data_IF_603572423464
#
_entry.id   IF_603572423464
#
_cell.length_a   1.000
_cell.length_b   1.000
_cell.length_c   1.000
_cell.angle_alpha   90.00
_cell.angle_beta   90.00
_cell.angle_gamma   90.00
#
_symmetry.space_group_name_H-M   'P 1'
#
loop_
_entity.id
_entity.type
_entity.pdbx_description
1 polymer ?
#
# COMPACT_ATOMS: atom_id res chain seq x y z
N UNK A 1 4.78 4.85 24.97
CA UNK A 1 3.58 4.60 23.58
C UNK A 1 3.89 5.57 22.95
N UNK A 2 4.69 6.86 22.83
CA UNK A 2 5.19 7.63 21.64
C UNK A 2 6.16 6.83 21.42
N UNK A 3 7.46 6.77 21.78
CA UNK A 3 8.52 5.59 21.25
C UNK A 3 8.07 4.59 20.32
N UNK A 4 7.29 3.54 21.07
CA UNK A 4 6.88 2.58 20.50
C UNK A 4 6.30 3.00 19.04
N UNK A 5 4.99 3.62 18.88
CA UNK A 5 4.37 4.57 17.99
C UNK A 5 5.51 5.10 16.79
N UNK A 6 6.40 5.67 17.02
CA UNK A 6 7.76 5.99 16.16
C UNK A 6 8.08 4.90 15.54
N UNK A 7 8.32 3.76 16.32
CA UNK A 7 8.79 2.75 15.72
C UNK A 7 8.29 2.24 15.07
N UNK A 8 7.08 2.05 14.94
CA UNK A 8 6.10 0.88 13.93
C UNK A 8 5.51 2.07 13.12
N UNK A 9 5.47 3.33 13.12
CA UNK A 9 5.32 3.92 11.57
C UNK A 9 6.56 4.54 11.52
N UNK A 10 7.72 4.22 11.73
CA UNK A 10 9.42 3.96 10.99
C UNK A 10 9.07 2.58 10.25
N UNK A 11 9.18 1.54 10.73
CA UNK A 11 9.14 0.37 10.32
C UNK A 11 7.43 0.61 8.87
N UNK A 12 6.88 0.93 9.29
CA UNK A 12 5.48 0.63 8.30
C UNK A 12 6.03 1.60 6.84
N UNK A 13 6.42 3.18 7.07
CA UNK A 13 7.47 4.02 6.27
C UNK A 13 8.04 3.28 5.26
N UNK A 14 8.69 2.43 5.92
CA UNK A 14 10.13 1.94 5.46
C UNK A 14 9.45 0.49 4.44
N UNK A 15 8.65 -0.02 5.30
CA UNK A 15 7.87 -1.31 4.31
C UNK A 15 7.53 -0.70 3.21
N UNK A 16 6.79 0.36 3.14
CA UNK A 16 5.79 0.74 1.89
C UNK A 16 7.11 1.96 1.08
N UNK A 17 7.65 2.29 1.24
CA UNK A 17 9.13 2.66 0.47
C UNK A 17 9.94 1.54 -0.48
N UNK A 18 10.00 0.54 0.50
CA UNK A 18 10.84 -0.64 0.17
C UNK A 18 10.03 -1.22 -0.90
N UNK A 19 7.92 -1.20 -1.21
CA UNK A 19 7.19 -1.77 -2.15
C UNK A 19 7.05 -0.91 -3.37
N UNK A 20 6.88 0.80 -3.19
CA UNK A 20 7.01 1.30 -4.25
C UNK A 20 8.49 0.73 -5.17
N UNK A 21 10.03 1.04 -4.31
CA UNK A 21 10.83 0.25 -4.98
C UNK A 21 10.40 -0.80 -6.21
N UNK A 22 10.21 -1.87 -5.30
CA UNK A 22 9.99 -2.94 -5.29
C UNK A 22 9.11 -3.22 -6.29
N UNK A 23 8.35 -2.57 -7.16
CA UNK A 23 7.29 -2.37 -8.08
C UNK A 23 7.59 -2.14 -9.50
N UNK A 24 8.71 -0.91 -9.12
CA UNK A 24 9.45 -0.58 -10.81
C UNK A 24 10.84 -1.70 -10.98
N UNK A 25 11.48 -2.02 -9.99
CA UNK A 25 12.59 -2.28 -10.14
C UNK A 25 12.68 -4.11 -10.28
N UNK A 26 11.51 -4.86 -10.12
CA UNK A 26 11.51 -6.40 -9.97
C UNK A 26 10.99 -6.43 -11.86
N UNK A 27 11.41 -7.18 -12.47
CA UNK A 27 10.72 -7.23 -13.54
C UNK A 27 9.14 -8.05 -13.58
N UNK A 28 8.39 -8.23 -14.33
CA UNK A 28 7.15 -8.41 -15.18
C UNK A 28 6.80 -9.97 -14.62
N UNK A 29 7.98 -10.46 -15.21
CA UNK A 29 7.63 -11.81 -14.86
C UNK A 29 7.49 -12.45 -13.62
N UNK A 30 8.49 -12.16 -12.68
CA UNK A 30 8.85 -11.86 -11.56
C UNK A 30 7.59 -12.05 -10.89
N UNK A 31 7.46 -10.47 -10.77
CA UNK A 31 6.04 -10.21 -10.02
C UNK A 31 4.63 -10.85 -10.21
N UNK A 32 4.48 -11.03 -11.65
CA UNK A 32 3.39 -12.10 -12.06
C UNK A 32 3.47 -13.58 -11.57
N UNK A 33 4.49 -14.11 -11.66
CA UNK A 33 4.60 -15.95 -10.62
C UNK A 33 4.33 -15.17 -9.07
N UNK A 34 4.71 -13.86 -8.45
CA UNK A 34 4.36 -14.16 -7.07
C UNK A 34 2.66 -13.86 -6.94
N UNK A 35 2.43 -12.96 -7.87
CA UNK A 35 0.88 -12.67 -7.59
C UNK A 35 -0.03 -13.86 -7.90
N UNK A 36 0.34 -14.67 -8.65
CA UNK A 36 -0.09 -16.18 -8.77
C UNK A 36 -0.37 -16.91 -7.64
N UNK A 37 1.22 -16.69 -7.33
CA UNK A 37 1.46 -17.86 -6.27
C UNK A 37 0.35 -17.26 -4.85
N UNK A 38 0.17 -15.88 -4.66
CA UNK A 38 -0.65 -15.58 -3.50
C UNK A 38 -1.96 -16.07 -3.57
N UNK A 39 -2.82 -15.99 -4.76
CA UNK A 39 -4.33 -15.94 -5.36
C UNK A 39 -4.73 -17.44 -5.51
N UNK A 40 -3.08 -18.50 -5.58
CA UNK A 40 -3.22 -19.86 -5.78
C UNK A 40 -3.57 -20.68 -4.29
N UNK A 41 -2.73 -19.83 -3.10
CA UNK A 41 -3.00 -20.12 -1.61
C UNK A 41 -4.03 -19.74 -1.46
N UNK A 42 -5.49 -20.16 -1.53
CA UNK A 42 -6.53 -19.53 -0.75
C UNK A 42 -6.44 -18.80 0.52
N UNK A 43 -6.00 -19.10 1.54
CA UNK A 43 -6.36 -18.43 2.99
C UNK A 43 -5.47 -17.44 2.95
N UNK A 44 -3.62 -17.29 2.50
CA UNK A 44 -3.04 -16.30 2.62
C UNK A 44 -3.27 -14.63 2.66
N UNK A 45 -3.83 -14.65 1.62
CA UNK A 45 -4.21 -13.42 1.34
C UNK A 45 -5.56 -12.89 2.58
N UNK A 46 -6.24 -13.05 3.01
CA UNK A 46 -7.48 -13.24 4.19
C UNK A 46 -6.89 -12.96 5.53
N UNK A 47 -5.92 -13.65 5.40
CA UNK A 47 -4.96 -13.77 7.38
C UNK A 47 -4.19 -12.83 7.40
N UNK A 48 -3.07 -12.05 5.97
CA UNK A 48 -2.57 -10.95 5.70
C UNK A 48 -3.48 -9.61 5.87
N UNK A 49 -4.83 -9.79 5.39
CA UNK A 49 -5.59 -8.66 5.43
C UNK A 49 -6.15 -8.52 7.20
N UNK A 50 -6.52 -9.06 7.58
CA UNK A 50 -7.03 -9.49 8.81
C UNK A 50 -5.67 -8.44 10.02
N UNK A 51 -4.83 -8.75 9.80
CA UNK A 51 -3.37 -9.20 10.39
C UNK A 51 -3.15 -7.11 10.07
N UNK A 52 -3.76 -6.84 8.84
CA UNK A 52 -2.74 -5.14 8.76
C UNK A 52 -4.24 -4.48 9.26
N UNK A 53 -5.47 -5.25 8.94
CA UNK A 53 -6.78 -4.43 9.48
C UNK A 53 -5.90 -4.78 11.19
N UNK A 54 -5.96 -5.41 12.17
CA UNK A 54 -5.43 -5.34 13.66
C UNK A 54 -4.27 -4.61 13.75
N UNK A 55 -3.21 -4.23 12.63
CA UNK A 55 -2.25 -3.27 13.09
C UNK A 55 -2.78 -2.43 13.01
N UNK A 56 -3.79 -1.35 11.89
CA UNK A 56 -4.15 -0.18 12.02
C UNK A 56 -5.52 0.52 13.02
N UNK A 57 -5.43 -0.64 13.39
CA UNK A 57 -6.13 0.26 14.82
C UNK A 57 -5.70 0.32 16.32
N UNK A 58 -4.64 -0.94 15.67
CA UNK A 58 -3.63 -0.69 17.03
C UNK A 58 -2.72 1.06 16.78
N UNK A 59 -2.52 0.77 15.77
CA UNK A 59 -1.78 2.88 15.06
C UNK A 59 -3.10 3.73 15.60
N UNK A 60 -3.92 3.50 15.08
CA UNK A 60 -4.91 4.85 15.57
C UNK A 60 -5.09 4.77 17.26
N UNK A 61 -5.37 3.32 17.95
CA UNK A 61 -5.45 3.80 19.17
C UNK A 61 -4.07 3.98 20.17
N UNK A 62 -2.87 3.98 19.29
CA UNK A 62 -1.65 4.61 20.15
C UNK A 62 -1.82 6.09 19.84
N UNK A 63 -2.03 6.61 18.52
CA UNK A 63 -2.21 8.03 18.07
C UNK A 63 -3.03 8.07 18.89
N UNK A 64 -4.06 8.05 19.68
CA UNK A 64 -5.27 8.31 20.08
C UNK A 64 -4.41 8.72 21.81
N UNK A 65 -3.76 7.53 22.27
CA UNK A 65 -3.02 7.37 23.60
C UNK A 65 -1.84 8.72 23.71
N UNK A 66 -1.72 9.16 22.37
CA UNK A 66 -0.46 9.76 22.71
C UNK A 66 -0.98 11.50 22.60
N UNK A 67 -2.13 11.88 22.07
CA UNK A 67 -3.07 13.00 21.87
C UNK A 67 -2.94 13.17 20.21
N UNK A 68 -4.31 12.66 19.84
CA UNK A 68 -4.56 12.66 18.26
C UNK A 68 -4.72 14.34 17.93
N UNK A 69 -4.09 15.20 17.31
CA UNK A 69 -4.60 16.28 17.23
C UNK A 69 -5.57 16.18 15.74
N UNK A 70 -6.90 16.82 15.86
CA UNK A 70 -8.43 15.91 14.81
C UNK A 70 -8.07 16.88 13.38
N UNK A 71 -7.64 18.15 13.19
CA UNK A 71 -7.62 18.49 12.05
C UNK A 71 -6.43 17.53 11.10
N UNK A 72 -5.71 17.42 11.53
CA UNK A 72 -4.21 16.54 10.77
C UNK A 72 -4.67 15.14 10.92
N UNK A 73 -5.90 14.52 11.81
CA UNK A 73 -5.94 13.05 11.28
C UNK A 73 -7.24 13.02 10.78
N UNK A 74 -8.00 14.03 10.54
CA UNK A 74 -9.06 14.11 9.67
C UNK A 74 -8.26 14.57 8.13
N UNK A 75 -7.40 15.11 7.83
CA UNK A 75 -7.19 15.72 6.52
C UNK A 75 -6.43 14.49 6.37
N UNK A 76 -5.49 13.55 6.84
CA UNK A 76 -4.43 12.30 6.86
C UNK A 76 -5.63 11.14 6.26
N UNK A 77 -7.12 11.04 6.77
CA UNK A 77 -7.26 10.03 6.61
C UNK A 77 -8.20 10.85 5.06
N UNK A 78 -8.60 11.58 4.62
CA UNK A 78 -9.37 11.85 3.33
C UNK A 78 -8.12 12.11 2.28
N UNK A 79 -7.21 12.14 2.72
CA UNK A 79 -6.14 12.32 1.68
C UNK A 79 -5.85 10.77 1.17
N UNK A 80 -5.30 9.77 2.00
CA UNK A 80 -5.10 8.60 2.26
C UNK A 80 -6.37 7.61 1.73
N UNK A 81 -7.74 7.91 1.77
CA UNK A 81 -9.05 7.55 1.00
C UNK A 81 -8.76 7.91 -0.75
N UNK A 82 -8.62 9.50 -0.61
CA UNK A 82 -8.32 9.55 -2.43
C UNK A 82 -7.18 9.58 -2.67
N UNK A 83 -5.99 9.12 -2.40
CA UNK A 83 -5.02 8.81 -3.28
C UNK A 83 -5.33 7.26 -3.09
N UNK A 84 -5.32 6.51 -2.80
CA UNK A 84 -6.34 4.76 -2.86
C UNK A 84 -7.43 4.67 -4.22
N UNK A 85 -8.56 5.31 -3.87
CA UNK A 85 -8.87 5.49 -4.71
C UNK A 85 -8.52 6.33 -6.39
N UNK A 86 -7.75 6.90 -6.41
CA UNK A 86 -7.14 7.68 -7.74
C UNK A 86 -6.17 6.50 -8.35
N UNK A 87 -5.68 6.16 -6.96
CA UNK A 87 -5.07 4.95 -7.81
C UNK A 87 -5.31 3.70 -8.23
N UNK A 88 -6.33 3.33 -7.73
CA UNK A 88 -7.23 2.17 -8.27
C UNK A 88 -7.89 2.67 -9.26
N UNK A 89 -8.09 3.78 -9.72
CA UNK A 89 -8.98 4.31 -10.77
C UNK A 89 -7.94 3.90 -12.48
N UNK A 90 -6.52 4.33 -12.06
CA UNK A 90 -5.81 4.17 -13.22
C UNK A 90 -5.57 2.92 -13.87
N UNK A 91 -5.97 1.94 -13.42
CA UNK A 91 -6.16 0.51 -13.98
C UNK A 91 -7.13 -0.12 -14.35
N UNK A 92 -8.10 1.19 -14.74
CA UNK A 92 -9.44 0.03 -15.48
C UNK A 92 -8.95 -0.21 -16.93
N UNK A 93 -8.19 -0.20 -17.35
CA UNK A 93 -7.50 -0.50 -18.71
C UNK A 93 -7.45 -1.84 -18.99
N UNK A 94 -8.15 -2.21 -19.98
CA UNK A 94 -8.07 -3.65 -20.73
C UNK A 94 -6.34 -4.28 -20.44
N UNK A 95 -6.32 -5.43 -19.98
CA UNK A 95 -4.88 -6.14 -20.30
C UNK A 95 -5.16 -6.57 -21.71
N UNK A 96 -3.68 -6.76 -22.11
CA UNK A 96 -3.67 -7.32 -23.54
C UNK A 96 -3.45 -8.94 -22.97
N UNK A 97 -3.48 -9.78 -23.95
CA UNK A 97 -4.37 -10.99 -23.90
C UNK A 97 -3.31 -11.90 -23.25
N UNK A 98 -1.57 -12.15 -23.09
CA UNK A 98 -0.90 -12.19 -22.47
C UNK A 98 -0.87 -12.14 -21.10
N UNK A 99 -1.42 -11.13 -20.46
CA UNK A 99 -1.01 -10.55 -19.64
C UNK A 99 -2.82 -10.78 -18.72
N UNK A 100 -3.64 -11.33 -19.09
CA UNK A 100 -4.56 -11.62 -18.33
C UNK A 100 -4.43 -12.76 -17.38
N UNK A 101 -5.24 -12.71 -16.18
CA UNK A 101 -5.24 -13.62 -15.39
C UNK A 101 -6.01 -15.04 -15.66
N UNK A 102 -5.26 -16.42 -15.34
CA UNK A 102 -6.08 -17.28 -15.00
C UNK A 102 -7.35 -17.65 -14.77
N UNK A 103 -8.26 -17.88 -15.09
CA UNK A 103 -9.71 -18.02 -14.30
C UNK A 103 -9.42 -18.79 -13.23
N UNK A 104 -10.25 -18.98 -11.88
CA UNK A 104 -11.35 -17.78 -12.18
C UNK A 104 -10.90 -16.52 -12.47
N UNK A 105 -11.87 -15.53 -12.79
CA UNK A 105 -11.68 -13.94 -12.57
C UNK A 105 -12.26 -13.58 -11.73
N UNK A 106 -11.58 -12.95 -10.93
CA UNK A 106 -12.29 -11.79 -9.84
C UNK A 106 -11.75 -10.72 -9.86
N UNK A 107 -12.63 -9.79 -9.07
CA UNK A 107 -12.36 -8.16 -9.51
C UNK A 107 -10.87 -7.99 -8.72
N UNK A 108 -10.74 -8.73 -7.87
CA UNK A 108 -9.54 -8.46 -6.86
C UNK A 108 -8.27 -9.21 -8.01
N UNK A 109 -8.30 -10.01 -8.09
CA UNK A 109 -6.91 -10.61 -9.12
C UNK A 109 -6.72 -9.85 -10.19
N UNK A 110 -8.01 -9.60 -11.54
CA UNK A 110 -8.01 -8.44 -12.14
C UNK A 110 -7.13 -7.47 -12.13
N UNK A 111 -7.57 -6.70 -10.86
CA UNK A 111 -6.97 -5.92 -10.23
C UNK A 111 -5.47 -6.38 -10.38
N UNK A 112 -5.24 -7.33 -9.71
CA UNK A 112 -3.37 -7.46 -9.03
C UNK A 112 -2.68 -7.35 -10.30
N UNK A 113 -3.14 -7.97 -11.31
CA UNK A 113 -2.66 -7.86 -12.63
C UNK A 113 -2.07 -7.12 -13.28
N UNK A 114 -3.33 -5.88 -13.63
CA UNK A 114 -3.93 -4.73 -14.02
C UNK A 114 -2.19 -3.79 -13.51
N UNK A 115 -2.19 -4.34 -12.05
CA UNK A 115 -1.20 -2.86 -11.45
C UNK A 115 0.30 -3.51 -11.60
N UNK A 116 0.38 -5.09 -11.94
CA UNK A 116 2.01 -5.38 -12.38
C UNK A 116 2.31 -5.39 -13.49
N UNK A 117 1.24 -5.19 -14.59
CA UNK A 117 1.21 -5.28 -16.06
C UNK A 117 1.84 -4.01 -16.14
N UNK A 118 1.16 -2.77 -15.53
CA UNK A 118 1.35 -1.51 -15.80
C UNK A 118 1.89 -0.60 -14.53
N UNK A 119 2.60 -0.31 -14.08
CA UNK A 119 3.11 -0.06 -12.83
C UNK A 119 3.06 1.97 -13.15
N UNK A 120 3.21 2.10 -13.83
CA UNK A 120 3.72 3.02 -14.40
C UNK A 120 2.25 3.94 -14.22
N UNK A 121 1.29 3.56 -14.66
CA UNK A 121 0.43 4.23 -14.90
C UNK A 121 -0.08 5.33 -13.36
N UNK A 122 -0.04 4.62 -12.47
CA UNK A 122 -0.06 5.29 -10.97
C UNK A 122 1.26 5.77 -10.38
N UNK A 123 2.19 6.13 -11.65
CA UNK A 123 3.61 7.02 -11.28
C UNK A 123 3.66 8.23 -10.16
N UNK A 124 2.55 9.23 -10.80
CA UNK A 124 2.16 10.13 -9.75
C UNK A 124 1.92 10.45 -8.76
N UNK A 125 0.99 9.28 -8.57
CA UNK A 125 0.30 9.01 -7.06
C UNK A 125 1.52 8.06 -5.91
N UNK A 126 1.82 7.16 -6.74
CA UNK A 126 3.44 6.91 -5.85
C UNK A 126 4.51 7.85 -5.72
N UNK A 127 4.98 8.46 -6.49
CA UNK A 127 5.84 9.62 -6.22
C UNK A 127 5.32 10.88 -5.45
N UNK A 128 4.16 11.05 -5.33
CA UNK A 128 3.13 11.80 -4.33
C UNK A 128 3.45 11.50 -2.85
N UNK A 129 2.71 9.85 -2.66
CA UNK A 129 3.01 8.79 -1.75
C UNK A 129 4.22 8.64 -1.15
N UNK A 130 5.24 8.22 -2.35
CA UNK A 130 6.68 8.86 -1.46
C UNK A 130 7.52 10.01 -1.15
N UNK A 131 7.17 10.77 -1.51
CA UNK A 131 7.73 12.06 -0.92
C UNK A 131 6.86 12.27 0.32
N UNK A 132 5.73 12.37 0.78
CA UNK A 132 4.57 12.36 1.96
C UNK A 132 5.40 11.42 2.87
N UNK A 133 5.83 10.28 2.75
CA UNK A 133 6.73 9.32 3.53
C UNK A 133 8.40 9.39 3.78
N UNK A 134 8.63 9.98 2.55
CA UNK A 134 9.65 10.28 3.07
C UNK A 134 10.23 11.84 3.62
N UNK A 135 9.29 12.48 4.01
CA UNK A 135 8.97 13.52 4.41
C UNK A 135 8.44 13.59 6.03
N UNK A 136 7.63 12.45 6.23
CA UNK A 136 7.27 11.79 7.68
C UNK A 136 8.17 11.13 8.25
N UNK A 137 9.15 10.63 7.39
CA UNK A 137 10.13 9.87 8.12
C UNK A 137 10.96 10.43 8.61
N UNK A 138 11.17 11.89 7.87
CA UNK A 138 12.38 12.73 8.33
C UNK A 138 11.78 13.58 9.46
N UNK A 139 10.37 13.66 9.60
CA UNK A 139 10.06 14.80 10.41
C UNK A 139 10.42 13.54 12.21
N UNK A 140 9.66 12.32 11.81
CA UNK A 140 9.72 11.25 12.74
C UNK A 140 11.20 11.31 13.38
N UNK A 141 12.11 11.85 12.61
CA UNK A 141 13.51 10.99 13.07
C UNK A 141 14.23 12.38 13.60
N UNK A 142 13.62 13.57 13.32
CA UNK A 142 14.19 14.98 13.19
C UNK A 142 13.54 15.14 15.02
N UNK A 143 12.33 14.79 15.42
CA UNK A 143 11.62 15.54 15.87
C UNK A 143 12.07 14.56 17.55
N UNK A 144 12.47 15.08 18.55
CA UNK A 144 12.77 13.99 19.54
C UNK A 144 11.71 13.50 20.47
#
# INVERSE_FOLDING_TARGET
MEVALKILLGLYILQALIKFVSLFAVPYPTRIKRIAAVHAGGGFLRWFDDILLVLMIVLVALLAAVGLEHLSFTTGLLVGLTLTQVFFHRFIRPLAPGRVPPPPLTPIKTMSYAIQAHPRLAGRDILLQAALLIWALFMLIAQP
#
